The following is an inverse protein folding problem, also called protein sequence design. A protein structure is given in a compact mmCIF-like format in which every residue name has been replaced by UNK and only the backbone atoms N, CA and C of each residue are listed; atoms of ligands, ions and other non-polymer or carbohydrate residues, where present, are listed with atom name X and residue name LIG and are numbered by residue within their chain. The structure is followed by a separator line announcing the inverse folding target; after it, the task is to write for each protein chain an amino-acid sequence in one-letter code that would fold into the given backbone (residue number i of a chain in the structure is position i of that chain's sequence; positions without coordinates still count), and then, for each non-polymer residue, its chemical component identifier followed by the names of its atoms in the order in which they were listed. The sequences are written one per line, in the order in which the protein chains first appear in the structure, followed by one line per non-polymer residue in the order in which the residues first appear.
data_IF_093817848174
#
_entry.id   IF_093817848174
#
_cell.length_a   1.000
_cell.length_b   1.000
_cell.length_c   1.000
_cell.angle_alpha   90.00
_cell.angle_beta   90.00
_cell.angle_gamma   90.00
#
_symmetry.space_group_name_H-M   'P 1'
#
loop_
_entity.id
_entity.type
_entity.pdbx_description
1 polymer ?
#
# COMPACT_ATOMS: atom_id res chain seq x y z
N UNK A 1 -6.29 -16.35 -3.36
CA UNK A 1 -5.99 -14.97 -3.81
C UNK A 1 -4.88 -15.29 -4.22
N UNK A 2 -4.11 -14.75 -5.26
CA UNK A 2 -2.55 -14.40 -5.39
C UNK A 2 -2.45 -13.55 -4.24
N UNK A 3 -1.19 -13.47 -3.67
CA UNK A 3 -0.07 -13.14 -2.67
C UNK A 3 -0.40 -11.62 -2.74
N UNK A 4 -0.20 -11.12 -4.28
CA UNK A 4 -0.06 -9.55 -4.60
C UNK A 4 -1.48 -8.79 -4.19
N UNK A 5 -2.35 -9.44 -4.73
CA UNK A 5 -4.14 -9.16 -4.56
C UNK A 5 -4.11 -8.83 -2.74
N UNK A 6 -3.78 -9.63 -2.20
CA UNK A 6 -3.76 -9.73 -0.27
C UNK A 6 -2.90 -8.42 -0.19
N UNK A 7 -1.53 -8.44 -0.80
CA UNK A 7 -0.75 -6.86 -0.23
C UNK A 7 -1.10 -5.42 -0.43
N UNK A 8 -1.92 -5.72 -1.89
CA UNK A 8 -2.69 -4.73 -2.26
C UNK A 8 -4.11 -4.33 -1.78
N UNK A 9 -4.90 -5.07 -1.02
CA UNK A 9 -6.14 -5.06 -0.09
C UNK A 9 -5.71 -4.48 1.01
N UNK A 10 -4.65 -4.86 1.56
CA UNK A 10 -3.98 -4.01 3.31
C UNK A 10 -3.71 -2.86 2.34
N UNK A 11 -3.13 -2.75 1.78
CA UNK A 11 -2.33 -1.29 1.24
C UNK A 11 -4.20 0.02 1.14
N UNK A 12 -4.69 -0.75 0.16
CA UNK A 12 -5.99 0.07 0.22
C UNK A 12 -6.87 0.63 1.38
N UNK A 13 -7.01 -0.87 2.38
CA UNK A 13 -7.47 -0.52 3.38
C UNK A 13 -6.63 0.55 4.70
N UNK A 14 -5.06 0.67 4.35
CA UNK A 14 -4.50 1.62 5.11
C UNK A 14 -5.18 3.44 4.32
N UNK A 15 -4.78 3.14 3.17
CA UNK A 15 -5.26 4.10 2.28
C UNK A 15 -6.56 4.89 3.27
N UNK A 16 -7.41 4.15 2.83
CA UNK A 16 -9.39 4.68 3.90
C UNK A 16 -8.85 5.13 5.28
N UNK A 17 -8.04 3.71 5.89
CA UNK A 17 -7.98 4.25 7.49
C UNK A 17 -7.35 5.69 7.70
N UNK A 18 -6.18 5.63 6.48
CA UNK A 18 -5.21 7.00 6.88
C UNK A 18 -6.18 8.56 6.16
N UNK A 19 -6.98 8.47 4.88
CA UNK A 19 -7.15 9.22 4.44
C UNK A 19 -6.07 10.31 4.05
N UNK A 20 -6.35 11.43 4.22
CA UNK A 20 -5.84 12.38 3.42
C UNK A 20 -3.75 12.55 4.41
N UNK A 21 -3.82 11.28 5.62
CA UNK A 21 -2.53 11.45 6.27
C UNK A 21 -2.08 10.78 5.78
N UNK A 22 -2.36 9.57 4.29
CA UNK A 22 -2.19 8.90 3.96
C UNK A 22 -0.76 8.83 3.77
N UNK A 23 -0.68 9.92 2.48
CA UNK A 23 0.89 10.22 2.00
C UNK A 23 1.95 10.40 3.28
N UNK A 24 1.56 11.48 3.88
CA UNK A 24 2.20 11.78 5.32
C UNK A 24 3.01 10.33 6.04
N UNK A 25 2.42 9.64 6.21
CA UNK A 25 2.50 7.96 7.17
C UNK A 25 3.18 7.14 6.02
N UNK A 26 2.44 7.18 4.92
CA UNK A 26 3.04 6.10 3.76
C UNK A 26 5.23 6.76 3.65
N UNK A 27 5.58 7.80 4.00
CA UNK A 27 6.78 8.66 3.64
C UNK A 27 7.63 8.05 5.08
N UNK A 28 6.75 7.62 5.79
CA UNK A 28 7.72 6.61 7.01
C UNK A 28 7.22 5.34 7.94
N UNK A 29 6.81 4.76 6.58
CA UNK A 29 6.23 3.37 6.33
C UNK A 29 7.38 2.47 7.27
N UNK A 30 8.64 2.44 7.20
CA UNK A 30 9.60 1.24 7.34
C UNK A 30 9.33 1.30 8.56
N UNK A 31 9.63 2.68 9.66
CA UNK A 31 9.05 2.74 11.01
C UNK A 31 8.06 1.97 11.88
N UNK A 32 7.01 1.75 11.05
CA UNK A 32 5.68 0.76 11.09
C UNK A 32 5.50 -0.77 11.16
N UNK A 33 5.55 -0.97 12.60
CA UNK A 33 5.57 -2.57 12.35
C UNK A 33 4.59 -3.14 11.74
N UNK A 34 3.52 -2.57 12.23
CA UNK A 34 1.97 -3.11 11.79
C UNK A 34 1.98 -3.82 10.33
N UNK A 35 2.23 -2.33 9.18
CA UNK A 35 2.01 -2.98 7.73
C UNK A 35 3.08 -3.35 7.38
N UNK A 36 4.31 -3.63 8.06
CA UNK A 36 5.07 -4.53 7.70
C UNK A 36 4.73 -5.78 8.06
N UNK A 37 4.40 -6.39 9.34
CA UNK A 37 3.83 -7.91 9.45
C UNK A 37 2.69 -8.39 8.67
N UNK A 38 1.94 -7.57 8.07
CA UNK A 38 0.75 -7.64 7.26
C UNK A 38 0.96 -7.78 5.75
N UNK A 39 1.86 -7.13 5.46
CA UNK A 39 2.28 -7.38 4.01
C UNK A 39 3.79 -8.52 3.82
N UNK A 40 4.78 -8.49 4.12
CA UNK A 40 5.94 -9.58 4.84
C UNK A 40 6.62 -9.17 6.15
N UNK A 41 6.34 -9.94 6.57
CA UNK A 41 7.52 -10.16 7.56
C UNK A 41 8.69 -10.59 7.57
N UNK A 42 9.38 -10.87 6.75
CA UNK A 42 10.75 -10.91 6.30
C UNK A 42 11.48 -9.93 5.69
N UNK A 43 10.76 -8.83 5.33
CA UNK A 43 11.72 -7.54 4.84
C UNK A 43 12.45 -6.95 6.03
N UNK A 44 13.89 -6.46 5.69
CA UNK A 44 13.88 -5.56 6.23
C UNK A 44 13.47 -3.86 5.80
N UNK A 45 13.59 -2.97 6.95
CA UNK A 45 12.49 -1.79 6.39
C UNK A 45 12.66 -1.28 5.26
N UNK A 46 14.12 -1.27 4.38
CA UNK A 46 14.27 -0.78 3.09
C UNK A 46 13.24 -1.27 2.46
N UNK A 47 13.77 -2.83 2.07
CA UNK A 47 12.81 -3.41 1.28
C UNK A 47 11.51 -4.02 1.47
N UNK A 48 10.98 -3.14 2.54
CA UNK A 48 9.60 -3.13 2.90
C UNK A 48 8.84 -1.88 2.23
N UNK A 49 9.82 -0.45 2.38
CA UNK A 49 9.44 0.44 1.84
C UNK A 49 9.31 0.50 0.55
N UNK A 50 10.44 0.00 0.04
CA UNK A 50 10.09 -0.22 -1.54
C UNK A 50 8.85 -0.97 -1.99
N UNK A 51 8.74 -2.41 -1.63
CA UNK A 51 7.73 -3.12 -1.72
C UNK A 51 6.47 -2.43 -1.79
N UNK A 52 6.78 -1.81 -0.44
CA UNK A 52 4.93 -0.11 -0.31
C UNK A 52 4.63 0.19 -1.49
N UNK A 53 6.18 1.18 -1.78
CA UNK A 53 5.83 2.00 -2.64
C UNK A 53 5.21 1.47 -4.20
N UNK A 54 5.96 0.34 -4.02
CA UNK A 54 5.03 0.01 -5.32
C UNK A 54 3.81 -0.53 -5.84
N UNK A 55 3.28 -1.40 -4.23
CA UNK A 55 1.70 -1.22 -4.29
C UNK A 55 1.32 -0.26 -4.23
N UNK A 56 1.45 0.91 -3.69
CA UNK A 56 0.76 2.14 -3.75
C UNK A 56 0.95 2.65 -4.83
N UNK A 57 1.63 2.73 -5.79
CA UNK A 57 2.11 3.21 -7.24
C UNK A 57 0.63 2.15 -7.77
N UNK A 58 1.05 0.50 -7.82
CA UNK A 58 -0.25 0.00 -8.59
C UNK A 58 -1.71 0.51 -8.30
N UNK A 59 -1.64 0.44 -6.80
CA UNK A 59 -2.87 0.43 -6.35
C UNK A 59 -3.82 1.86 -6.93
N UNK A 60 -2.89 3.09 -6.99
CA UNK A 60 -3.12 4.41 -7.43
C UNK A 60 -3.53 3.90 -9.06
N UNK A 61 -2.65 3.55 -9.87
CA UNK A 61 -3.33 3.21 -10.87
C UNK A 61 -4.30 2.56 -11.54
N UNK A 62 -4.66 1.79 -10.57
CA UNK A 62 -5.79 1.11 -10.51
C UNK A 62 -7.27 1.55 -10.67
N UNK A 63 -7.21 2.69 -9.29
CA UNK A 63 -8.34 3.25 -8.93
C UNK A 63 -8.32 4.61 -10.16
N UNK A 64 -7.36 5.00 -10.88
CA UNK A 64 -7.18 5.91 -11.77
C UNK A 64 -8.06 5.24 -13.39
N UNK A 65 -7.64 4.22 -13.58
CA UNK A 65 -8.38 3.37 -14.43
C UNK A 65 -10.18 3.08 -14.31
N UNK A 66 -10.24 2.61 -13.07
CA UNK A 66 -11.74 2.52 -12.79
C UNK A 66 -12.38 3.86 -12.83
N UNK A 67 -11.83 4.71 -12.17
CA UNK A 67 -12.86 6.64 -12.52
C UNK A 67 -12.40 6.83 -13.83
N UNK A 68 -12.01 6.01 -14.89
CA UNK A 68 -11.78 6.90 -16.72
C UNK A 68 -13.01 5.67 -17.10
N UNK A 69 -13.33 4.80 -16.81
CA UNK A 69 -14.59 3.55 -17.33
C UNK A 69 -15.92 4.57 -16.95
N UNK A 70 -15.98 5.01 -15.82
CA UNK A 70 -17.34 5.46 -15.59
C UNK A 70 -17.68 6.98 -16.14
N UNK A 71 -17.30 7.42 -16.76
CA UNK A 71 -17.14 8.76 -17.99
C UNK A 71 -17.89 8.26 -19.17
#
# INVERSE_FOLDING_TARGET
MKEREKQKKIVREFMERWGERFELYSRYIEDFKIPRILINRNLSPTEFKELWNELVKEVKEEMRKERTQEI
#
